data_IF_160683335716
#
_entry.id   IF_160683335716
#
_cell.length_a   1.000
_cell.length_b   1.000
_cell.length_c   1.000
_cell.angle_alpha   90.00
_cell.angle_beta   90.00
_cell.angle_gamma   90.00
#
_symmetry.space_group_name_H-M   'P 1'
#
loop_
_entity.id
_entity.type
_entity.pdbx_description
1 polymer ?
#
# COMPACT_ATOMS: atom_id res chain seq x y z
N UNK A 1 -15.25 -22.69 -19.27
CA UNK A 1 -15.09 -20.58 -19.16
C UNK A 1 -15.35 -20.58 -20.71
N UNK A 2 -16.18 -19.99 -21.19
CA UNK A 2 -15.99 -18.98 -22.64
C UNK A 2 -14.69 -17.70 -22.98
N UNK A 3 -15.32 -17.26 -23.86
CA UNK A 3 -13.97 -16.28 -24.45
C UNK A 3 -13.62 -15.04 -23.56
N UNK A 4 -14.90 -14.77 -22.93
CA UNK A 4 -15.13 -13.20 -22.24
C UNK A 4 -13.85 -13.19 -21.17
N UNK A 5 -14.69 -14.52 -20.12
CA UNK A 5 -14.02 -15.02 -18.98
C UNK A 5 -12.32 -15.53 -18.98
N UNK A 6 -12.57 -15.83 -20.46
CA UNK A 6 -10.95 -16.28 -20.70
C UNK A 6 -10.09 -15.07 -20.91
N UNK A 7 -10.66 -13.80 -21.52
CA UNK A 7 -9.98 -12.47 -21.19
C UNK A 7 -9.47 -11.90 -20.29
N UNK A 8 -10.69 -11.92 -19.56
CA UNK A 8 -10.94 -11.54 -18.48
C UNK A 8 -9.97 -11.90 -17.50
N UNK A 9 -9.63 -13.23 -17.38
CA UNK A 9 -8.98 -13.94 -16.67
C UNK A 9 -7.28 -13.52 -17.47
N UNK A 10 -6.99 -13.65 -18.58
CA UNK A 10 -5.58 -12.84 -19.34
C UNK A 10 -5.07 -11.98 -18.78
N UNK A 11 -6.16 -10.63 -18.92
CA UNK A 11 -5.57 -9.38 -17.94
C UNK A 11 -5.46 -9.84 -16.97
N UNK A 12 -6.08 -10.20 -16.08
CA UNK A 12 -6.01 -10.65 -14.80
C UNK A 12 -4.79 -11.17 -14.27
N UNK A 13 -4.68 -12.37 -14.81
CA UNK A 13 -3.17 -12.65 -14.62
C UNK A 13 -1.99 -12.08 -15.25
N UNK A 14 -2.03 -11.14 -15.92
CA UNK A 14 -0.64 -10.13 -16.42
C UNK A 14 -0.49 -9.28 -15.58
N UNK A 15 -0.89 -9.09 -14.45
CA UNK A 15 -1.07 -8.27 -13.41
C UNK A 15 0.44 -7.92 -12.79
N UNK A 16 0.79 -8.96 -12.24
CA UNK A 16 2.34 -8.98 -11.79
C UNK A 16 3.19 -8.90 -12.71
N UNK A 17 3.27 -9.71 -13.81
CA UNK A 17 4.13 -9.09 -14.89
C UNK A 17 4.18 -7.82 -15.14
N UNK A 18 3.01 -6.88 -15.40
CA UNK A 18 2.92 -5.78 -15.64
C UNK A 18 3.48 -4.53 -14.46
N UNK A 19 3.18 -4.93 -12.98
CA UNK A 19 4.04 -4.50 -12.15
C UNK A 19 5.96 -4.68 -12.04
N UNK A 20 5.88 -5.89 -12.44
CA UNK A 20 7.22 -5.95 -12.27
C UNK A 20 7.75 -5.05 -13.68
N UNK A 21 7.07 -5.25 -14.54
CA UNK A 21 7.87 -4.22 -16.20
C UNK A 21 7.71 -3.32 -15.60
N UNK A 22 6.43 -2.71 -15.21
CA UNK A 22 6.75 -0.67 -14.79
C UNK A 22 8.12 -0.90 -13.83
N UNK A 23 8.47 -1.42 -13.03
CA UNK A 23 9.58 -1.83 -11.99
C UNK A 23 11.09 -1.84 -12.70
N UNK A 24 11.03 -2.66 -13.91
CA UNK A 24 11.99 -2.30 -15.49
C UNK A 24 12.65 -1.09 -15.91
N UNK A 25 10.87 -0.84 -16.18
CA UNK A 25 10.95 0.58 -16.81
C UNK A 25 11.54 1.43 -16.01
N UNK A 26 11.17 1.30 -14.85
CA UNK A 26 11.98 2.72 -14.09
C UNK A 26 13.44 2.84 -13.69
N UNK A 27 13.96 1.28 -13.55
CA UNK A 27 15.48 1.32 -13.44
C UNK A 27 16.09 1.76 -14.61
N UNK A 28 15.68 1.74 -15.79
CA UNK A 28 16.29 2.26 -16.98
C UNK A 28 16.43 3.50 -17.60
N UNK A 29 17.68 3.84 -18.03
CA UNK A 29 17.94 5.24 -18.58
C UNK A 29 17.74 5.62 -19.79
N UNK A 30 17.69 4.59 -20.63
CA UNK A 30 17.56 4.46 -22.38
C UNK A 30 17.19 3.23 -22.43
N UNK A 31 16.60 3.11 -23.22
CA UNK A 31 15.31 1.59 -23.37
C UNK A 31 15.23 1.60 -24.90
N UNK A 32 15.08 0.18 -25.38
CA UNK A 32 15.82 0.28 -26.70
C UNK A 32 14.61 -0.77 -26.83
N UNK A 33 13.99 -0.85 -28.15
CA UNK A 33 13.18 -1.86 -29.06
C UNK A 33 13.47 -3.21 -28.53
N UNK A 34 14.64 -3.59 -28.29
CA UNK A 34 14.71 -4.90 -28.11
C UNK A 34 14.32 -5.26 -26.25
N UNK A 35 14.55 -4.30 -25.67
CA UNK A 35 14.57 -4.38 -24.05
C UNK A 35 13.19 -4.34 -23.76
N UNK A 36 12.13 -3.55 -24.44
CA UNK A 36 10.81 -3.72 -24.42
C UNK A 36 9.83 -5.49 -24.84
N UNK A 37 10.58 -5.67 -26.04
CA UNK A 37 10.81 -6.94 -26.79
C UNK A 37 10.77 -8.23 -25.79
N UNK A 38 12.63 -7.92 -25.27
CA UNK A 38 12.55 -8.84 -23.83
C UNK A 38 11.95 -9.24 -22.71
N UNK A 39 11.36 -8.22 -22.10
CA UNK A 39 10.26 -8.29 -21.07
C UNK A 39 8.85 -8.75 -21.74
N UNK A 40 8.52 -8.57 -22.95
CA UNK A 40 7.45 -9.16 -23.25
C UNK A 40 7.24 -10.61 -23.27
N UNK A 41 8.64 -10.84 -24.14
CA UNK A 41 8.65 -12.02 -24.66
C UNK A 41 9.02 -13.57 -23.23
N UNK A 42 9.36 -12.67 -22.24
CA UNK A 42 9.81 -13.06 -21.13
C UNK A 42 8.60 -13.60 -20.01
N UNK A 43 8.01 -12.43 -20.03
CA UNK A 43 6.51 -12.81 -19.10
C UNK A 43 5.57 -13.22 -19.76
N UNK A 44 5.41 -13.19 -21.08
CA UNK A 44 4.47 -13.74 -21.76
C UNK A 44 4.59 -14.60 -22.02
N UNK A 45 6.25 -15.66 -22.66
CA UNK A 45 6.39 -17.01 -22.45
C UNK A 45 6.28 -17.64 -20.69
N UNK A 46 6.19 -17.12 -19.74
CA UNK A 46 6.26 -17.90 -18.62
C UNK A 46 4.82 -17.71 -18.48
N UNK A 47 4.30 -16.73 -18.31
CA UNK A 47 2.65 -16.75 -18.44
C UNK A 47 1.83 -17.68 -18.93
N UNK A 48 2.21 -18.10 -20.59
CA UNK A 48 1.87 -18.93 -20.88
C UNK A 48 2.28 -20.40 -20.63
N UNK A 49 3.66 -20.57 -20.29
CA UNK A 49 4.25 -22.06 -20.26
C UNK A 49 3.09 -22.28 -18.48
N UNK A 50 3.35 -22.01 -17.56
CA UNK A 50 2.95 -22.13 -16.09
C UNK A 50 1.43 -22.40 -16.46
N UNK A 51 0.63 -22.19 -17.00
CA UNK A 51 -0.62 -22.79 -17.40
C UNK A 51 -1.13 -23.97 -17.92
N UNK A 52 -0.11 -24.11 -18.97
CA UNK A 52 0.15 -25.56 -19.75
C UNK A 52 0.71 -26.18 -19.04
N UNK A 53 1.77 -25.94 -18.18
CA UNK A 53 2.26 -26.93 -17.36
C UNK A 53 1.24 -27.31 -16.34
N UNK A 54 0.58 -26.43 -15.33
CA UNK A 54 -0.40 -26.44 -14.76
C UNK A 54 -1.67 -27.65 -15.16
N UNK A 55 -2.27 -27.14 -16.33
CA UNK A 55 -3.13 -28.37 -16.99
C UNK A 55 -2.19 -29.81 -17.28
N UNK A 56 -1.44 -29.92 -17.62
CA UNK A 56 -0.58 -31.45 -17.94
C UNK A 56 -0.22 -31.88 -16.68
N UNK A 57 0.15 -31.20 -16.18
CA UNK A 57 0.38 -31.89 -14.26
C UNK A 57 -0.61 -32.25 -13.53
N UNK A 58 -2.29 -31.80 -13.75
CA UNK A 58 -3.19 -32.03 -13.34
C UNK A 58 -2.99 -32.11 -11.47
N UNK A 59 -4.07 -32.29 -10.56
CA UNK A 59 -4.49 -31.91 -9.62
C UNK A 59 -3.48 -33.12 -8.67
N UNK A 60 -2.61 -33.86 -9.31
CA UNK A 60 -1.66 -34.53 -8.55
C UNK A 60 -0.54 -34.33 -8.14
N UNK A 61 -0.10 -32.71 -7.93
CA UNK A 61 0.90 -32.03 -7.15
C UNK A 61 0.25 -30.96 -6.91
N UNK A 62 -1.12 -30.58 -7.38
CA UNK A 62 -1.22 -29.08 -6.40
C UNK A 62 -1.14 -28.92 -5.09
N UNK A 63 -1.55 -29.39 -3.93
CA UNK A 63 -1.10 -29.94 -3.20
C UNK A 63 0.56 -29.45 -2.69
N UNK A 64 1.65 -29.66 -3.39
CA UNK A 64 2.77 -29.80 -3.18
C UNK A 64 2.91 -28.27 -3.65
N UNK A 65 2.89 -27.87 -4.77
CA UNK A 65 2.98 -26.35 -5.76
C UNK A 65 2.33 -25.61 -5.19
N UNK A 66 0.96 -25.55 -4.36
CA UNK A 66 0.22 -24.66 -3.95
C UNK A 66 0.96 -24.39 -2.66
N UNK A 67 1.71 -25.02 -2.20
CA UNK A 67 2.25 -24.45 -0.39
C UNK A 67 3.89 -24.07 -0.37
N UNK A 68 4.43 -24.18 -2.16
CA UNK A 68 6.04 -23.66 -1.80
C UNK A 68 5.62 -22.52 -2.76
N UNK A 69 5.15 -22.62 -3.87
CA UNK A 69 4.97 -21.53 -4.81
C UNK A 69 5.36 -20.13 -4.43
N UNK A 70 3.89 -19.52 -3.13
CA UNK A 70 3.84 -18.55 -2.39
C UNK A 70 5.40 -18.44 -1.60
N UNK A 71 6.04 -19.16 -1.07
CA UNK A 71 7.48 -18.87 -0.40
C UNK A 71 8.13 -18.69 -1.39
N UNK A 72 8.53 -19.36 -2.59
CA UNK A 72 9.31 -18.92 -3.35
C UNK A 72 9.29 -17.42 -4.12
N UNK A 73 7.87 -17.10 -4.59
CA UNK A 73 7.63 -15.68 -4.72
C UNK A 73 8.41 -15.01 -4.19
N UNK A 74 7.69 -15.00 -2.81
CA UNK A 74 7.70 -14.00 -2.07
C UNK A 74 9.32 -13.71 -1.62
N UNK A 75 10.42 -14.95 -1.47
CA UNK A 75 11.56 -14.77 -1.14
C UNK A 75 12.77 -14.44 -2.51
N UNK A 76 11.82 -14.44 -3.77
CA UNK A 76 12.24 -14.12 -4.90
C UNK A 76 12.35 -12.43 -5.03
N UNK A 77 10.97 -12.11 -5.12
CA UNK A 77 10.87 -10.74 -5.09
C UNK A 77 11.24 -9.88 -3.87
N UNK A 78 11.21 -10.48 -2.86
CA UNK A 78 11.91 -9.55 -1.73
C UNK A 78 13.42 -9.23 -2.04
N UNK A 79 13.60 -10.47 -2.25
CA UNK A 79 15.48 -9.95 -2.60
C UNK A 79 15.86 -9.19 -3.75
N UNK A 80 15.13 -9.07 -4.87
CA UNK A 80 14.76 -8.50 -6.17
C UNK A 80 14.87 -6.88 -5.66
N UNK A 81 13.32 -6.73 -5.22
CA UNK A 81 13.36 -5.60 -4.35
C UNK A 81 13.86 -5.32 -3.32
N UNK A 82 14.72 -5.45 -2.61
CA UNK A 82 15.34 -4.90 -1.01
C UNK A 82 17.07 -4.78 -2.58
N UNK A 83 17.38 -5.32 -3.48
CA UNK A 83 18.41 -4.95 -3.85
C UNK A 83 18.01 -3.74 -4.64
N UNK A 84 17.02 -3.08 -5.34
CA UNK A 84 16.81 -2.36 -5.97
C UNK A 84 16.55 -0.84 -4.65
N UNK A 85 15.96 -1.25 -3.77
CA UNK A 85 16.03 -0.46 -2.72
C UNK A 85 17.85 0.02 -2.66
N UNK A 86 18.38 -0.60 -2.33
CA UNK A 86 19.99 -0.83 -1.77
C UNK A 86 20.85 -0.06 -2.78
N UNK A 87 20.17 -0.65 -4.04
CA UNK A 87 20.56 0.01 -4.86
C UNK A 87 20.25 1.90 -5.25
N UNK A 88 19.54 2.15 -4.88
CA UNK A 88 19.07 3.63 -4.85
C UNK A 88 19.44 3.93 -3.75
N UNK A 89 20.46 3.84 -3.11
CA UNK A 89 20.74 4.38 -1.83
C UNK A 89 22.80 4.10 -2.14
N UNK A 90 23.54 4.01 -3.18
CA UNK A 90 24.39 3.89 -3.66
C UNK A 90 24.62 4.93 -4.15
N UNK A 91 26.41 5.16 -4.49
CA UNK A 91 26.78 6.31 -4.61
C UNK A 91 26.44 6.33 -6.73
N UNK A 92 26.44 7.66 -7.15
CA UNK A 92 26.06 7.13 -8.45
C UNK A 92 27.67 6.82 -9.37
N UNK A 93 27.46 5.15 -9.20
CA UNK A 93 28.50 4.60 -10.62
C UNK A 93 27.35 4.38 -11.48
N UNK A 94 27.71 3.52 -12.52
CA UNK A 94 27.25 3.14 -13.84
C UNK A 94 27.23 1.65 -13.83
N UNK A 95 26.02 1.39 -12.52
CA UNK A 95 25.52 -0.44 -12.93
C UNK A 95 24.93 -0.36 -14.27
N UNK A 96 25.10 -1.03 -14.59
CA UNK A 96 24.60 -2.16 -15.97
C UNK A 96 22.98 -2.09 -16.19
N UNK A 97 22.43 -2.33 -17.11
CA UNK A 97 21.03 -2.32 -16.87
C UNK A 97 20.86 -4.35 -16.60
N UNK A 98 19.64 -4.32 -15.71
CA UNK A 98 19.24 -5.38 -15.23
C UNK A 98 18.13 -6.56 -16.31
N UNK A 99 18.44 -6.77 -17.78
CA UNK A 99 17.93 -7.41 -18.58
C UNK A 99 18.64 -9.25 -18.49
N UNK A 100 19.83 -9.02 -18.06
CA UNK A 100 20.85 -10.97 -18.23
C UNK A 100 19.77 -11.73 -17.76
N UNK A 101 19.88 -12.76 -18.73
CA UNK A 101 19.36 -13.99 -18.58
C UNK A 101 18.81 -14.46 -17.10
N UNK A 102 19.57 -14.20 -15.91
CA UNK A 102 19.29 -14.87 -14.96
C UNK A 102 18.43 -14.17 -13.99
N UNK A 103 18.23 -12.75 -14.38
CA UNK A 103 17.35 -11.72 -13.24
C UNK A 103 16.25 -12.04 -14.26
N UNK A 104 16.03 -11.70 -15.48
CA UNK A 104 14.97 -11.98 -16.51
C UNK A 104 14.56 -13.56 -15.98
N UNK A 105 14.75 -14.95 -16.09
CA UNK A 105 14.12 -16.28 -15.56
C UNK A 105 13.71 -15.86 -14.27
N UNK A 106 14.64 -15.45 -13.29
CA UNK A 106 13.99 -15.36 -12.00
C UNK A 106 12.69 -14.71 -11.37
N UNK A 107 12.17 -13.34 -12.46
CA UNK A 107 11.42 -12.37 -12.15
C UNK A 107 9.80 -13.13 -12.65
N UNK A 108 10.70 -13.57 -14.24
CA UNK A 108 9.34 -14.27 -14.89
C UNK A 108 8.89 -15.64 -14.29
N UNK A 109 9.80 -16.28 -13.92
CA UNK A 109 9.26 -17.86 -12.48
C UNK A 109 8.34 -16.92 -11.14
N UNK A 110 8.86 -16.34 -10.75
CA UNK A 110 8.07 -15.51 -9.34
C UNK A 110 7.21 -14.70 -9.98
N UNK A 111 6.38 -14.62 -10.85
CA UNK A 111 5.42 -13.82 -11.47
C UNK A 111 4.52 -14.60 -12.22
N UNK A 112 4.65 -15.62 -12.68
CA UNK A 112 3.93 -16.87 -13.48
C UNK A 112 3.68 -18.11 -12.47
N UNK A 113 4.22 -17.96 -11.13
CA UNK A 113 3.87 -18.99 -10.33
C UNK A 113 2.07 -19.24 -10.20
N UNK A 114 1.29 -18.29 -9.95
CA UNK A 114 0.40 -17.95 -9.90
C UNK A 114 -0.80 -18.69 -11.13
N UNK A 115 -0.48 -18.80 -12.45
CA UNK A 115 -0.67 -18.39 -13.36
C UNK A 115 -0.60 -20.39 -13.64
N UNK A 116 0.23 -20.70 -12.96
CA UNK A 116 0.07 -22.42 -13.15
C UNK A 116 -0.96 -22.93 -12.43
N UNK A 117 -1.41 -22.78 -11.12
CA UNK A 117 -2.84 -22.93 -10.44
C UNK A 117 -3.84 -22.57 -11.44
N UNK A 118 -3.82 -21.68 -12.15
CA UNK A 118 -4.61 -21.40 -13.33
C UNK A 118 -5.13 -22.49 -14.33
N UNK A 119 -4.09 -22.91 -14.90
CA UNK A 119 -3.51 -24.10 -15.05
C UNK A 119 -4.83 -25.45 -15.09
N UNK A 120 -4.59 -25.62 -13.28
CA UNK A 120 -5.16 -27.04 -12.52
C UNK A 120 -6.45 -26.56 -12.69
N UNK A 121 -6.86 -25.06 -12.87
CA UNK A 121 -8.32 -25.20 -13.06
C UNK A 121 -8.59 -25.43 -14.44
N UNK A 122 -8.01 -25.24 -15.37
CA UNK A 122 -8.36 -25.75 -17.08
C UNK A 122 -8.85 -27.04 -16.91
N UNK A 123 -8.21 -27.93 -15.55
CA UNK A 123 -9.16 -29.23 -15.85
C UNK A 123 -10.50 -29.57 -15.14
N UNK A 124 -10.41 -28.34 -13.69
CA UNK A 124 -12.09 -28.53 -13.52
C UNK A 124 -13.00 -27.28 -14.42
N UNK A 125 -12.51 -26.32 -14.91
CA UNK A 125 -13.08 -25.70 -15.44
C UNK A 125 -12.95 -25.77 -16.87
N UNK A 126 -13.17 -26.86 -17.88
CA UNK A 126 -12.86 -26.44 -18.99
C UNK A 126 -12.51 -25.34 -20.21
N UNK A 127 -12.33 -24.89 -20.80
CA UNK A 127 -12.09 -23.90 -21.64
C UNK A 127 -12.68 -24.20 -22.83
N UNK A 128 -14.31 -23.42 -23.37
CA UNK A 128 -14.77 -23.62 -24.06
C UNK A 128 -15.07 -22.67 -24.94
N UNK A 129 -14.20 -22.20 -25.75
CA UNK A 129 -14.04 -21.07 -26.80
C UNK A 129 -14.34 -21.99 -28.34
N UNK A 130 -13.76 -23.01 -28.83
CA UNK A 130 -14.18 -23.84 -29.92
C UNK A 130 -14.91 -25.12 -29.59
N UNK A 131 -15.64 -25.33 -30.39
CA UNK A 131 -16.31 -27.04 -30.39
C UNK A 131 -15.51 -28.28 -30.44
N UNK A 132 -14.60 -27.97 -30.62
CA UNK A 132 -13.40 -29.22 -30.53
C UNK A 132 -12.73 -29.33 -29.73
N UNK A 133 -11.92 -30.27 -29.70
CA UNK A 133 -11.12 -31.49 -28.38
C UNK A 133 -10.89 -30.46 -26.75
N UNK A 134 -10.75 -30.42 -25.98
CA UNK A 134 -10.39 -29.44 -24.89
C UNK A 134 -8.74 -28.76 -25.19
N UNK A 135 -7.98 -29.94 -25.69
CA UNK A 135 -6.69 -29.36 -25.53
C UNK A 135 -6.46 -28.03 -26.65
N UNK A 136 -7.09 -28.25 -28.43
CA UNK A 136 -6.82 -27.01 -28.47
C UNK A 136 -7.28 -25.90 -27.70
N UNK A 137 -8.67 -26.07 -26.96
CA UNK A 137 -8.78 -24.76 -26.49
C UNK A 137 -8.11 -24.42 -25.33
N UNK A 138 -7.18 -25.14 -24.47
CA UNK A 138 -6.19 -24.82 -23.68
C UNK A 138 -4.90 -24.07 -23.92
N UNK A 139 -4.72 -24.76 -25.29
CA UNK A 139 -3.86 -24.67 -26.34
C UNK A 139 -3.85 -22.96 -26.41
N UNK A 140 -5.04 -22.69 -27.30
CA UNK A 140 -5.48 -21.11 -27.09
C UNK A 140 -5.79 -19.86 -26.13
N UNK A 141 -5.87 -20.50 -24.91
CA UNK A 141 -6.14 -20.14 -23.51
C UNK A 141 -4.60 -20.08 -23.22
N UNK A 142 -3.65 -20.46 -23.19
CA UNK A 142 -1.97 -20.42 -23.04
C UNK A 142 -1.45 -19.40 -24.08
N UNK A 143 -2.19 -19.34 -25.50
CA UNK A 143 -1.54 -18.23 -26.40
C UNK A 143 -2.06 -17.19 -25.86
N UNK A 144 -3.31 -16.41 -25.72
CA UNK A 144 -4.23 -15.68 -25.67
C UNK A 144 -3.84 -15.15 -23.83
N UNK A 145 -3.32 -16.02 -23.44
CA UNK A 145 -2.69 -15.01 -21.73
C UNK A 145 -1.24 -14.63 -22.37
N UNK A 146 -0.19 -15.62 -22.57
CA UNK A 146 0.89 -14.89 -23.16
C UNK A 146 1.23 -13.70 -24.07
N UNK A 147 0.29 -13.76 -25.30
CA UNK A 147 -0.05 -12.55 -25.92
C UNK A 147 -0.70 -11.03 -25.46
N UNK A 148 -1.27 -11.64 -24.67
CA UNK A 148 -1.87 -10.41 -23.85
C UNK A 148 -1.20 -9.75 -22.57
N UNK A 149 -0.13 -10.30 -21.74
CA UNK A 149 0.51 -10.79 -20.93
C UNK A 149 2.10 -10.04 -21.50
N UNK A 150 2.78 -10.64 -22.81
CA UNK A 150 3.46 -9.82 -23.72
C UNK A 150 3.12 -8.50 -23.68
N UNK A 151 1.97 -7.71 -24.41
CA UNK A 151 1.38 -6.95 -24.96
C UNK A 151 1.49 -5.66 -23.55
N UNK A 152 0.85 -6.12 -22.55
CA UNK A 152 0.55 -5.57 -21.26
C UNK A 152 1.94 -5.20 -20.63
N UNK A 153 3.28 -5.77 -20.68
CA UNK A 153 4.44 -6.00 -20.45
C UNK A 153 4.73 -4.80 -21.20
N UNK A 154 5.44 -5.26 -22.39
CA UNK A 154 5.84 -4.04 -22.87
C UNK A 154 5.59 -2.50 -22.69
N UNK A 155 4.23 -2.13 -22.75
CA UNK A 155 3.20 -1.09 -22.37
C UNK A 155 3.38 -0.62 -20.96
N UNK A 156 4.15 -1.43 -20.20
CA UNK A 156 4.33 -1.10 -18.49
C UNK A 156 5.50 -1.11 -18.23
N UNK A 157 6.76 -1.38 -19.51
CA UNK A 157 7.96 -1.00 -19.71
C UNK A 157 7.66 0.37 -19.66
N UNK A 158 7.12 0.73 -20.74
CA UNK A 158 6.96 1.84 -21.72
C UNK A 158 6.75 2.87 -20.19
N UNK A 159 5.99 2.70 -19.81
CA UNK A 159 5.57 3.76 -18.70
C UNK A 159 6.30 4.02 -17.88
N UNK A 160 7.01 3.11 -16.77
CA UNK A 160 7.50 3.02 -16.23
C UNK A 160 9.46 3.83 -16.73
N UNK A 161 9.60 3.86 -17.92
CA UNK A 161 10.62 4.24 -18.26
C UNK A 161 10.32 5.40 -18.21
N UNK A 162 9.12 6.05 -18.56
CA UNK A 162 8.59 7.75 -18.77
C UNK A 162 8.79 8.11 -17.50
N UNK A 163 8.31 7.31 -16.43
CA UNK A 163 8.61 7.86 -15.02
C UNK A 163 10.18 7.87 -14.05
N UNK A 164 11.17 6.83 -14.85
CA UNK A 164 12.47 6.36 -14.52
C UNK A 164 13.05 7.24 -14.79
N UNK A 165 13.10 7.86 -16.16
CA UNK A 165 13.83 8.73 -16.73
C UNK A 165 14.28 10.43 -16.20
N UNK A 166 12.54 10.50 -15.37
CA UNK A 166 12.05 11.71 -14.70
C UNK A 166 12.60 11.84 -13.65
N UNK A 167 12.23 10.84 -12.74
CA UNK A 167 12.82 10.64 -11.21
C UNK A 167 14.17 8.83 -10.31
N UNK A 168 15.38 9.47 -11.31
CA UNK A 168 16.11 8.21 -11.07
C UNK A 168 16.39 7.54 -9.53
N UNK A 169 16.34 8.32 -8.83
CA UNK A 169 16.42 7.34 -7.49
C UNK A 169 15.15 7.17 -6.62
N UNK A 170 14.30 8.00 -6.84
CA UNK A 170 13.12 7.86 -6.32
C UNK A 170 12.40 6.05 -6.83
N UNK A 171 12.75 6.70 -8.08
CA UNK A 171 11.96 5.33 -9.09
C UNK A 171 12.91 3.96 -8.67
N UNK A 172 13.90 3.68 -8.23
CA UNK A 172 14.44 2.35 -7.70
C UNK A 172 14.02 2.07 -6.28
N UNK A 173 13.49 2.76 -5.97
CA UNK A 173 12.83 2.36 -4.13
C UNK A 173 11.30 2.40 -4.38
N UNK A 174 10.79 3.07 -5.47
CA UNK A 174 9.43 2.67 -5.41
C UNK A 174 8.84 1.38 -5.97
N UNK A 175 9.79 1.05 -7.30
CA UNK A 175 10.07 -0.37 -7.71
C UNK A 175 10.29 -0.76 -6.53
N UNK A 176 11.62 -0.98 -5.77
CA UNK A 176 11.88 -2.38 -5.39
C UNK A 176 10.87 -2.60 -3.89
N UNK A 177 10.04 -1.38 -3.43
CA UNK A 177 8.87 -1.40 -2.24
C UNK A 177 7.53 -2.19 -3.13
N UNK A 178 7.56 -1.91 -4.26
CA UNK A 178 6.41 -2.57 -5.20
C UNK A 178 6.43 -3.81 -5.07
N UNK A 179 7.69 -4.44 -5.46
CA UNK A 179 8.43 -5.55 -5.16
C UNK A 179 7.83 -6.62 -4.26
N UNK A 180 8.71 -5.89 -3.42
CA UNK A 180 8.32 -6.98 -1.67
C UNK A 180 7.06 -6.36 -1.17
N UNK A 181 6.10 -5.59 -1.95
CA UNK A 181 4.45 -5.73 -1.09
C UNK A 181 3.87 -7.06 -2.31
N UNK A 182 4.27 -7.17 -3.70
CA UNK A 182 3.78 -8.14 -4.21
C UNK A 182 3.98 -9.21 -3.71
N UNK A 183 5.29 -9.56 -3.44
CA UNK A 183 6.11 -10.87 -2.67
C UNK A 183 5.39 -11.70 -1.37
N UNK A 184 4.87 -10.14 -0.59
CA UNK A 184 4.37 -10.02 0.46
C UNK A 184 2.76 -10.57 0.35
N UNK A 185 2.20 -10.11 -0.62
CA UNK A 185 0.66 -10.36 -1.25
C UNK A 185 0.67 -11.78 -0.78
N UNK A 186 1.57 -12.62 -1.88
CA UNK A 186 1.62 -13.38 -2.03
C UNK A 186 1.56 -14.66 -1.40
N UNK A 187 2.68 -14.44 -0.29
CA UNK A 187 2.46 -14.85 1.16
C UNK A 187 1.41 -14.88 1.80
N UNK A 188 1.18 -13.42 2.48
CA UNK A 188 -0.04 -13.59 2.82
C UNK A 188 -1.46 -14.29 2.76
N UNK A 189 -1.42 -13.98 1.45
CA UNK A 189 -2.87 -14.62 0.62
C UNK A 189 -2.30 -16.50 0.75
N UNK A 190 -1.24 -16.97 0.89
CA UNK A 190 -1.32 -18.14 1.15
C UNK A 190 -0.93 -18.67 2.65
N UNK A 191 -0.66 -18.22 3.10
CA UNK A 191 -0.78 -18.43 5.06
C UNK A 191 -2.05 -17.88 5.59
N UNK A 192 -3.27 -17.17 4.80
CA UNK A 192 -4.51 -17.49 5.02
C UNK A 192 -5.35 -18.28 4.87
N UNK A 193 -5.83 -19.24 5.96
CA UNK A 193 -6.42 -20.24 6.15
C UNK A 193 -8.21 -20.18 5.90
N UNK A 194 -8.71 -18.86 6.14
CA UNK A 194 -9.82 -18.63 6.33
C UNK A 194 -10.67 -17.62 4.68
N UNK A 195 -9.72 -17.56 3.76
CA UNK A 195 -9.92 -16.88 3.07
C UNK A 195 -10.26 -15.17 2.93
N UNK A 196 -9.42 -15.08 4.18
CA UNK A 196 -9.87 -13.33 4.28
C UNK A 196 -8.63 -12.43 3.28
N UNK A 197 -7.60 -12.93 3.05
CA UNK A 197 -6.75 -12.22 2.64
C UNK A 197 -6.50 -12.91 1.14
N UNK A 198 -7.79 -13.73 0.58
CA UNK A 198 -7.22 -14.18 -0.83
C UNK A 198 -8.54 -12.96 -1.57
N UNK A 199 -9.28 -12.58 -0.68
CA UNK A 199 -10.20 -11.57 -1.32
C UNK A 199 -9.38 -10.01 -1.83
N UNK A 200 -9.57 -9.78 -3.17
CA UNK A 200 -9.33 -8.51 -3.86
C UNK A 200 -8.88 -7.16 -3.08
N UNK A 201 -10.20 -7.73 -2.54
CA UNK A 201 -10.79 -6.00 -1.74
C UNK A 201 -10.27 -5.74 -0.40
N UNK A 202 -9.10 -6.52 -0.11
CA UNK A 202 -8.19 -6.69 1.71
C UNK A 202 -7.26 -6.01 0.99
N UNK A 203 -6.66 -6.27 0.27
CA UNK A 203 -4.85 -5.68 -0.11
C UNK A 203 -5.19 -4.78 -1.37
N UNK A 204 -6.60 -4.34 -2.09
CA UNK A 204 -7.07 -3.28 -2.36
C UNK A 204 -7.14 -1.95 -1.50
N UNK A 205 -8.03 -2.51 0.00
CA UNK A 205 -8.75 -1.88 0.61
C UNK A 205 -6.90 -1.30 1.61
N UNK A 206 -6.48 -1.88 1.58
CA UNK A 206 -5.41 -1.39 2.99
C UNK A 206 -4.33 -0.49 1.81
N UNK A 207 -3.93 -0.44 0.50
CA UNK A 207 -3.31 0.12 -0.48
C UNK A 207 -4.37 1.85 -0.48
N UNK A 208 -5.71 1.74 -0.56
CA UNK A 208 -6.56 2.93 -0.25
C UNK A 208 -5.72 4.42 0.10
N UNK A 209 -5.55 4.36 1.33
CA UNK A 209 -4.38 5.45 2.33
C UNK A 209 -3.73 5.65 1.10
N UNK A 210 -2.54 4.68 0.27
CA UNK A 210 -1.58 5.35 0.41
C UNK A 210 -1.82 5.89 -1.17
N UNK A 211 -2.92 6.29 -1.63
CA UNK A 211 -3.73 6.90 -3.15
C UNK A 211 -3.61 8.11 -2.22
N UNK A 212 -3.92 8.09 -1.38
CA UNK A 212 -3.73 9.96 -0.88
C UNK A 212 -2.84 9.99 -1.03
N UNK A 213 -1.66 9.59 -0.30
CA UNK A 213 -1.01 10.43 0.03
C UNK A 213 0.59 10.69 -1.31
N UNK A 214 0.03 9.39 -2.71
CA UNK A 214 0.58 9.70 -3.49
C UNK A 214 -0.36 11.17 -4.45
N UNK A 215 -1.22 11.07 -4.06
CA UNK A 215 -2.07 12.33 -4.95
C UNK A 215 -1.74 13.68 -4.38
N UNK A 216 -1.80 14.11 -2.63
CA UNK A 216 -0.99 14.96 -2.18
C UNK A 216 0.32 14.89 -2.37
N UNK A 217 1.08 14.07 -2.66
CA UNK A 217 3.00 14.69 -3.00
C UNK A 217 2.79 14.66 -4.73
N UNK A 218 1.62 14.10 -5.55
CA UNK A 218 2.07 14.83 -6.65
C UNK A 218 1.46 16.68 -6.73
N UNK A 219 1.00 17.01 -6.07
CA UNK A 219 0.47 17.85 -6.35
C UNK A 219 2.43 19.47 -6.24
N UNK A 220 3.51 18.64 -5.82
CA UNK A 220 4.67 19.55 -5.83
C UNK A 220 5.24 19.32 -7.57
N UNK A 221 4.17 19.07 -8.36
CA UNK A 221 4.60 19.13 -10.06
C UNK A 221 3.80 20.50 -10.34
N UNK A 222 3.17 20.85 -9.71
CA UNK A 222 1.71 21.70 -10.28
C UNK A 222 2.85 23.15 -10.18
N UNK A 223 2.20 23.89 -10.77
CA UNK A 223 2.94 25.52 -11.14
C UNK A 223 3.26 26.29 -10.16
N UNK A 224 2.08 26.33 -8.88
CA UNK A 224 2.51 26.86 -8.10
C UNK A 224 2.58 26.01 -6.86
N UNK A 225 3.75 26.27 -6.15
CA UNK A 225 4.43 25.54 -4.98
C UNK A 225 4.60 26.11 -3.96
N UNK A 226 3.77 27.00 -3.25
CA UNK A 226 3.72 27.24 -2.02
C UNK A 226 2.16 27.72 -1.39
N UNK A 227 1.63 26.96 -0.37
CA UNK A 227 0.58 27.34 -0.32
C UNK A 227 0.18 29.02 0.54
N UNK A 228 -1.17 29.21 0.41
CA UNK A 228 -1.46 30.62 0.74
C UNK A 228 -2.00 30.00 2.19
N UNK A 229 -1.45 31.24 3.55
CA UNK A 229 -1.83 30.91 4.87
C UNK A 229 -3.30 30.04 4.96
N UNK A 230 -4.13 31.10 4.29
CA UNK A 230 -5.95 30.04 4.77
C UNK A 230 -5.91 28.93 4.16
N UNK A 231 -5.36 28.18 3.15
CA UNK A 231 -5.03 26.77 2.52
C UNK A 231 -5.01 25.65 3.49
N UNK A 232 -3.50 26.29 3.77
CA UNK A 232 -2.77 25.64 4.96
C UNK A 232 -3.92 25.23 6.31
N UNK A 233 -5.13 26.23 7.24
CA UNK A 233 -5.32 26.61 7.99
C UNK A 233 -6.78 25.56 7.60
N UNK A 234 -7.31 25.78 6.34
CA UNK A 234 -7.98 24.97 5.98
C UNK A 234 -7.58 23.57 5.67
N UNK A 235 -6.67 23.32 5.43
CA UNK A 235 -6.27 21.45 5.18
C UNK A 235 -6.31 21.09 6.49
N UNK A 236 -4.82 21.81 7.83
CA UNK A 236 -5.09 21.48 8.68
C UNK A 236 -6.59 21.21 9.73
N UNK A 237 -7.01 21.90 9.72
CA UNK A 237 -8.47 21.61 10.44
C UNK A 237 -9.49 20.44 9.48
N UNK A 238 -9.48 20.65 8.15
CA UNK A 238 -10.30 19.37 7.81
C UNK A 238 -9.86 17.85 8.20
N UNK A 239 -8.39 17.60 8.10
CA UNK A 239 -7.42 16.82 8.40
C UNK A 239 -7.68 16.03 10.02
N UNK A 240 -7.64 17.65 10.71
CA UNK A 240 -7.57 17.19 12.12
C UNK A 240 -9.06 16.80 12.40
N UNK A 241 -9.90 17.14 11.69
CA UNK A 241 -11.61 17.33 11.92
C UNK A 241 -11.99 15.29 11.31
N UNK A 242 -11.61 14.51 10.54
CA UNK A 242 -11.22 13.38 9.72
C UNK A 242 -10.53 12.51 10.59
N UNK A 243 -9.23 13.36 11.46
CA UNK A 243 -8.55 12.00 12.46
C UNK A 243 -9.40 11.85 13.50
N UNK A 244 -10.36 12.85 13.88
CA UNK A 244 -10.68 12.88 15.35
C UNK A 244 -12.09 11.67 15.53
N UNK A 245 -12.94 12.01 14.17
CA UNK A 245 -13.64 11.15 13.78
C UNK A 245 -12.98 9.67 13.87
N UNK A 246 -12.19 9.55 12.86
CA UNK A 246 -11.56 7.89 13.05
C UNK A 246 -11.16 7.21 13.90
N UNK A 247 -11.06 8.33 15.36
CA UNK A 247 -10.72 7.63 16.38
C UNK A 247 -11.83 7.57 17.07
N UNK A 248 -12.85 8.54 17.13
CA UNK A 248 -14.04 8.39 17.98
C UNK A 248 -14.58 7.09 17.57
N UNK A 249 -15.34 7.01 16.28
CA UNK A 249 -16.17 5.67 15.60
C UNK A 249 -15.40 4.98 14.82
N UNK A 250 -14.33 5.08 14.30
CA UNK A 250 -13.71 3.90 13.96
C UNK A 250 -12.70 2.93 15.32
N UNK A 251 -12.25 3.67 15.93
CA UNK A 251 -11.59 2.72 16.38
C UNK A 251 -11.71 2.66 18.27
N UNK A 252 -12.58 3.97 18.79
CA UNK A 252 -12.84 3.82 20.56
C UNK A 252 -13.99 2.90 20.45
N UNK A 253 -15.15 3.84 19.82
CA UNK A 253 -16.55 3.10 19.68
C UNK A 253 -16.20 1.67 19.06
N UNK A 254 -15.91 1.10 19.03
CA UNK A 254 -15.64 -0.37 18.45
C UNK A 254 -15.27 -1.65 19.36
N UNK A 255 -13.90 -0.54 19.91
CA UNK A 255 -13.19 -1.13 21.01
C UNK A 255 -14.22 -1.60 21.86
N UNK A 256 -15.13 -0.47 22.52
CA UNK A 256 -16.01 -0.78 23.61
C UNK A 256 -16.96 -1.80 22.76
N UNK A 257 -17.40 -2.12 21.70
CA UNK A 257 -18.28 -2.69 21.27
C UNK A 257 -17.44 -4.34 21.51
N UNK A 258 -16.00 -4.54 20.97
CA UNK A 258 -15.61 -5.62 21.22
C UNK A 258 -15.13 -6.30 22.38
N UNK A 259 -15.84 -5.81 23.26
CA UNK A 259 -15.22 -6.06 24.59
C UNK A 259 -15.83 -7.62 24.97
N UNK A 260 -15.23 -8.62 25.00
CA UNK A 260 -15.86 -9.99 25.69
C UNK A 260 -15.69 -9.89 27.08
N UNK A 261 -16.85 -10.90 27.96
CA UNK A 261 -16.53 -11.00 29.04
C UNK A 261 -17.52 -9.93 30.06
N UNK A 262 -16.76 -9.52 31.15
CA UNK A 262 -16.94 -8.80 32.28
C UNK A 262 -16.86 -7.50 32.00
N UNK A 263 -18.25 -6.96 31.37
CA UNK A 263 -17.83 -5.24 30.97
C UNK A 263 -17.05 -4.71 31.71
N UNK A 264 -17.24 -4.92 32.93
CA UNK A 264 -16.37 -3.60 33.57
C UNK A 264 -15.10 -3.69 33.34
N UNK A 265 -14.33 -4.83 33.92
CA UNK A 265 -12.83 -5.56 33.58
C UNK A 265 -12.56 -4.85 32.15
N UNK A 266 -13.51 -5.03 31.42
CA UNK A 266 -12.95 -5.05 29.85
C UNK A 266 -12.73 -3.67 29.43
N UNK A 267 -13.99 -3.00 29.77
CA UNK A 267 -13.81 -1.52 29.70
C UNK A 267 -11.96 -0.55 30.64
N UNK A 268 -12.56 -1.11 31.81
CA UNK A 268 -10.88 -0.82 32.52
C UNK A 268 -9.72 -0.97 31.23
N UNK A 269 -9.48 -2.05 31.01
CA UNK A 269 -8.71 -2.32 29.82
C UNK A 269 -8.42 -1.79 28.65
N UNK A 270 -9.41 -1.50 28.19
CA UNK A 270 -9.74 -0.63 26.85
C UNK A 270 -9.11 0.46 27.38
N UNK A 271 -9.55 1.64 28.59
CA UNK A 271 -8.76 2.85 28.69
C UNK A 271 -7.41 2.36 28.84
N UNK A 272 -6.96 1.67 30.02
CA UNK A 272 -5.14 1.47 29.97
C UNK A 272 -4.72 1.78 28.66
N UNK A 273 -5.70 0.67 27.61
CA UNK A 273 -4.74 0.82 25.64
C UNK A 273 -4.90 2.14 24.90
N UNK A 274 -5.94 3.06 25.58
CA UNK A 274 -6.21 3.79 25.07
C UNK A 274 -5.21 5.15 25.41
N UNK A 275 -4.85 4.65 26.98
CA UNK A 275 -3.53 6.00 27.42
C UNK A 275 -2.37 5.30 26.94
N UNK A 276 -2.27 3.72 26.78
CA UNK A 276 -1.04 3.02 26.50
C UNK A 276 -0.89 3.92 24.89
N UNK A 277 -1.83 4.04 23.90
CA UNK A 277 -1.61 4.55 22.70
C UNK A 277 -1.32 6.04 22.62
N UNK A 278 -1.84 6.50 23.56
CA UNK A 278 -1.30 8.05 23.84
C UNK A 278 0.01 8.32 24.50
N UNK A 279 0.62 7.26 25.09
CA UNK A 279 1.76 7.05 25.87
C UNK A 279 3.42 6.71 24.55
N UNK A 280 2.41 5.87 23.57
CA UNK A 280 3.27 5.28 22.39
C UNK A 280 3.48 6.82 21.59
N UNK A 281 2.57 7.27 21.11
CA UNK A 281 2.43 8.08 20.27
C UNK A 281 3.38 9.24 20.96
N UNK A 282 3.32 9.95 22.19
CA UNK A 282 4.36 10.57 22.81
C UNK A 282 5.82 10.45 23.32
N UNK A 283 6.15 8.67 23.63
CA UNK A 283 7.24 8.19 22.96
C UNK A 283 7.64 8.27 22.03
N UNK A 284 7.22 8.45 20.60
CA UNK A 284 7.74 7.89 19.21
C UNK A 284 8.10 9.83 19.01
N UNK A 285 7.42 11.11 19.30
CA UNK A 285 7.47 12.09 19.02
C UNK A 285 8.87 13.06 20.03
N UNK A 286 9.08 12.18 21.73
CA UNK A 286 10.22 12.05 21.92
C UNK A 286 11.23 11.92 21.54
N UNK A 287 11.41 10.71 21.26
CA UNK A 287 12.40 10.16 20.97
C UNK A 287 12.69 10.03 19.10
N UNK A 288 11.93 10.39 18.26
CA UNK A 288 12.54 10.20 17.26
C UNK A 288 12.33 11.49 16.96
N UNK A 289 13.53 12.42 15.87
CA UNK A 289 13.84 14.03 15.86
C UNK A 289 12.89 14.00 14.83
N UNK A 290 12.03 15.45 14.73
CA UNK A 290 11.42 15.77 13.32
C UNK A 290 10.85 16.96 13.74
N UNK A 291 10.40 17.79 12.34
CA UNK A 291 10.02 19.28 12.26
C UNK A 291 8.97 19.01 11.39
N UNK A 292 8.02 19.98 12.36
CA UNK A 292 6.67 20.43 11.35
C UNK A 292 7.03 22.08 10.76
N UNK A 293 7.17 21.45 9.85
CA UNK A 293 7.33 22.33 8.43
C UNK A 293 7.02 23.72 8.25
N UNK A 294 5.41 23.53 8.62
CA UNK A 294 4.72 24.99 8.70
C UNK A 294 4.81 25.67 10.08
N UNK A 295 4.99 25.11 11.09
CA UNK A 295 5.39 25.35 12.78
C UNK A 295 6.64 26.27 12.75
N UNK A 296 7.18 25.91 12.02
CA UNK A 296 8.80 26.16 12.40
C UNK A 296 9.22 25.39 13.67
N UNK A 297 8.55 24.22 13.94
CA UNK A 297 8.98 23.50 15.23
C UNK A 297 9.45 22.36 14.97
N UNK A 298 10.81 22.22 15.57
CA UNK A 298 11.69 20.83 15.82
C UNK A 298 11.37 20.07 17.24
N UNK A 299 11.21 18.96 17.43
CA UNK A 299 11.01 18.04 18.35
C UNK A 299 11.73 16.78 17.91
N UNK A 300 12.08 16.17 19.39
CA UNK A 300 12.84 15.06 19.90
C UNK A 300 14.60 15.25 19.84
N UNK A 301 15.39 14.57 19.63
CA UNK A 301 16.61 14.44 20.17
C UNK A 301 17.29 15.14 19.35
N UNK A 302 18.26 15.97 19.61
CA UNK A 302 19.35 16.85 18.59
C UNK A 302 19.79 15.59 17.56
N UNK A 303 19.26 15.95 16.50
CA UNK A 303 20.51 15.05 15.54
C UNK A 303 21.14 15.80 14.32
N UNK A 304 22.13 15.34 13.65
CA UNK A 304 22.71 15.64 12.70
C UNK A 304 21.82 15.58 11.07
N UNK A 305 20.65 14.71 11.39
CA UNK A 305 19.76 14.60 9.97
C UNK A 305 19.49 15.86 9.43
N UNK A 306 19.05 15.92 7.74
CA UNK A 306 19.06 16.64 6.81
C UNK A 306 17.60 17.75 7.09
N UNK A 307 17.09 18.41 7.17
CA UNK A 307 15.93 19.08 7.39
C UNK A 307 14.69 18.34 7.19
N UNK A 308 15.01 17.77 5.67
CA UNK A 308 14.17 17.35 4.90
C UNK A 308 13.54 15.78 5.72
N UNK A 309 14.58 15.28 5.78
CA UNK A 309 14.14 13.87 6.14
C UNK A 309 13.80 14.37 7.99
N UNK A 310 13.88 15.43 8.56
CA UNK A 310 13.17 15.41 9.84
C UNK A 310 11.29 15.28 9.79
N UNK A 311 11.19 16.74 8.55
CA UNK A 311 9.94 16.81 7.89
C UNK A 311 9.21 15.32 7.62
N UNK A 312 9.56 14.79 7.17
CA UNK A 312 9.59 13.65 6.25
C UNK A 312 9.06 12.08 7.65
N UNK A 313 9.70 12.20 8.63
CA UNK A 313 9.74 11.75 10.03
C UNK A 313 8.32 12.25 11.11
N UNK A 314 8.64 13.46 10.84
CA UNK A 314 6.75 13.58 11.41
C UNK A 314 5.75 13.22 11.21
N UNK A 315 5.74 12.86 9.25
CA UNK A 315 4.66 11.68 8.68
C UNK A 315 4.53 10.64 9.24
N UNK A 316 6.04 10.19 9.02
CA UNK A 316 5.99 8.82 9.36
C UNK A 316 5.79 8.36 10.83
N UNK A 317 5.89 9.46 11.56
CA UNK A 317 5.63 8.75 13.18
C UNK A 317 4.12 8.73 13.40
N UNK A 318 3.29 9.45 12.96
CA UNK A 318 1.73 9.55 12.77
C UNK A 318 0.79 8.89 11.59
N UNK A 319 1.72 8.48 10.85
CA UNK A 319 1.02 7.11 9.96
C UNK A 319 1.45 5.65 10.52
N UNK A 320 2.05 5.72 11.78
CA UNK A 320 2.08 4.57 12.57
C UNK A 320 0.83 4.14 12.93
N UNK A 321 -0.02 5.00 14.39
CA UNK A 321 -1.35 4.87 14.65
C UNK A 321 -2.61 4.29 13.17
N UNK A 322 -2.58 5.07 12.43
CA UNK A 322 -3.15 5.19 11.26
C UNK A 322 -3.11 3.68 10.78
N UNK A 323 -1.65 3.29 10.43
CA UNK A 323 -1.52 1.54 9.79
C UNK A 323 -1.91 0.50 10.58
N UNK A 324 -2.06 1.12 12.38
CA UNK A 324 -2.65 0.03 13.43
C UNK A 324 -4.15 0.03 12.81
N UNK A 325 -4.90 1.38 12.97
CA UNK A 325 -6.00 1.47 12.42
C UNK A 325 -6.80 0.89 11.64
N UNK A 326 -5.63 0.84 10.84
CA UNK A 326 -6.62 0.38 8.80
C UNK A 326 -6.24 -1.44 9.19
N UNK A 327 -5.43 -1.36 10.01
CA UNK A 327 -5.11 -3.24 10.20
C UNK A 327 -6.64 -4.10 10.88
N UNK A 328 -6.54 -2.90 12.37
CA UNK A 328 -7.51 -3.45 13.51
C UNK A 328 -8.81 -3.20 12.12
N UNK A 329 -9.54 -2.80 11.60
CA UNK A 329 -10.51 -2.30 10.90
C UNK A 329 -10.88 -3.53 10.23
N UNK A 330 -9.97 -3.79 9.56
CA UNK A 330 -10.29 -5.12 8.13
C UNK A 330 -9.93 -6.00 9.00
N UNK A 331 -8.95 -6.35 9.68
CA UNK A 331 -9.52 -7.57 11.19
C UNK A 331 -10.14 -8.32 11.47
N UNK A 332 -11.17 -6.95 12.09
CA UNK A 332 -12.35 -7.06 12.48
C UNK A 332 -13.26 -7.52 11.47
N UNK A 333 -13.08 -7.17 10.19
CA UNK A 333 -14.48 -7.38 8.75
C UNK A 333 -13.54 -8.52 8.82
N UNK A 334 -12.77 -8.90 8.68
CA UNK A 334 -12.36 -10.61 8.48
C UNK A 334 -12.64 -11.70 8.99
N UNK A 335 -12.66 -11.39 10.55
CA UNK A 335 -12.98 -12.19 11.32
C UNK A 335 -14.61 -12.21 11.32
N UNK A 336 -15.12 -11.90 11.09
CA UNK A 336 -16.72 -11.63 10.61
C UNK A 336 -17.43 -11.12 12.07
N UNK A 337 -16.73 -9.99 12.58
CA UNK A 337 -17.02 -9.73 13.74
C UNK A 337 -18.38 -8.74 14.22
N UNK A 338 -19.74 -8.85 15.28
CA UNK A 338 -20.74 -8.57 14.47
C UNK A 338 -20.87 -7.00 14.82
N UNK A 339 -19.56 -5.73 15.28
CA UNK A 339 -19.68 -4.77 15.65
C UNK A 339 -18.14 -4.12 14.63
N UNK A 340 -17.95 -5.10 13.76
CA UNK A 340 -17.41 -4.33 12.50
C UNK A 340 -18.02 -4.91 10.79
N UNK A 341 -18.56 -3.85 10.59
CA UNK A 341 -18.80 -4.05 9.21
C UNK A 341 -17.38 -4.06 7.83
N UNK A 342 -17.89 -4.43 6.69
CA UNK A 342 -16.89 -4.57 5.69
C UNK A 342 -17.65 -2.81 5.25
N UNK A 343 -18.75 -2.29 5.29
CA UNK A 343 -18.78 -0.74 4.86
C UNK A 343 -18.02 0.11 6.09
N UNK A 344 -17.73 0.23 7.10
CA UNK A 344 -17.10 0.79 7.65
C UNK A 344 -15.92 0.85 7.71
N UNK A 345 -15.44 -0.54 7.41
CA UNK A 345 -13.69 -0.83 7.31
C UNK A 345 -13.48 0.23 5.62
N UNK A 346 -14.24 0.15 4.65
CA UNK A 346 -13.64 0.42 3.72
C UNK A 346 -13.85 1.99 3.57
N UNK A 347 -15.41 2.81 4.71
CA UNK A 347 -15.48 3.65 4.68
C UNK A 347 -14.15 4.63 5.80
N UNK A 348 -13.60 3.95 6.74
CA UNK A 348 -12.24 4.16 7.21
C UNK A 348 -11.00 4.68 6.59
N UNK A 349 -10.71 3.25 5.58
CA UNK A 349 -9.55 3.28 4.37
C UNK A 349 -9.57 4.62 3.45
N UNK A 350 -11.23 4.74 3.14
CA UNK A 350 -10.95 6.04 2.35
C UNK A 350 -10.98 7.26 2.96
N UNK A 351 -11.22 7.58 4.00
CA UNK A 351 -11.20 8.89 5.34
C UNK A 351 -9.90 8.62 5.42
N UNK A 352 -8.85 8.21 5.66
CA UNK A 352 -7.80 8.10 6.04
C UNK A 352 -7.05 8.37 4.34
N UNK A 353 -7.39 7.75 3.26
CA UNK A 353 -6.79 8.31 2.05
C UNK A 353 -6.75 9.97 2.12
N UNK A 354 -8.25 9.80 2.25
CA UNK A 354 -8.62 12.09 1.88
C UNK A 354 -7.64 12.78 2.88
N UNK A 355 -7.11 12.29 4.08
CA UNK A 355 -6.41 13.23 5.29
C UNK A 355 -5.00 13.20 4.64
N UNK A 356 -4.60 11.81 4.09
CA UNK A 356 -3.30 11.68 3.48
C UNK A 356 -2.79 12.05 2.52
N UNK A 357 -3.83 12.85 1.94
CA UNK A 357 -3.69 14.17 0.73
C UNK A 357 -2.99 15.61 1.00
N UNK A 358 -3.58 15.88 2.04
CA UNK A 358 -2.54 17.31 3.36
C UNK A 358 -1.30 17.04 3.35
N UNK A 359 -1.04 15.63 4.48
CA UNK A 359 -0.22 15.31 5.14
C UNK A 359 0.93 14.69 4.10
N UNK A 360 1.48 14.46 3.05
CA UNK A 360 1.59 13.92 1.67
C UNK A 360 2.34 15.15 0.86
N UNK A 361 1.37 16.20 1.19
CA UNK A 361 1.55 17.76 0.52
C UNK A 361 1.90 18.50 1.65
N UNK A 362 2.24 18.17 2.91
CA UNK A 362 3.00 18.64 3.82
C UNK A 362 4.28 18.51 4.04
N UNK A 363 4.75 17.60 3.21
CA UNK A 363 5.59 16.63 3.22
C UNK A 363 6.22 17.41 2.07
N UNK A 364 5.87 17.29 0.87
CA UNK A 364 6.57 17.15 -0.08
C UNK A 364 7.14 19.20 -0.73
N UNK A 365 5.50 20.08 -0.40
CA UNK A 365 6.13 21.16 -0.54
C UNK A 365 7.03 22.04 0.32
N UNK A 366 7.16 22.05 1.39
CA UNK A 366 8.37 22.79 2.19
C UNK A 366 9.46 22.36 1.95
N UNK A 367 9.57 21.10 1.38
CA UNK A 367 10.87 20.46 0.62
C UNK A 367 11.10 20.95 -0.68
N UNK A 368 9.95 21.56 -1.49
CA UNK A 368 10.41 22.23 -2.65
C UNK A 368 10.80 23.50 -2.54
N UNK A 369 10.07 24.27 -1.44
CA UNK A 369 10.34 25.06 -1.24
C UNK A 369 11.32 26.01 -0.64
N UNK A 370 12.15 24.44 -0.02
CA UNK A 370 13.53 25.07 0.53
C UNK A 370 14.38 24.25 -0.37
N UNK A 371 14.29 23.90 -1.91
CA UNK A 371 15.21 24.24 -2.67
C UNK A 371 15.65 22.46 -3.52
N UNK A 372 14.92 21.51 -2.34
CA UNK A 372 14.43 20.08 -2.84
C UNK A 372 14.29 20.27 -4.33
N UNK A 373 14.92 19.05 -5.30
CA UNK A 373 14.47 18.74 -6.74
C UNK A 373 12.98 17.86 -6.61
N UNK A 374 12.02 18.51 -7.58
CA UNK A 374 10.76 18.01 -7.09
C UNK A 374 10.20 16.42 -7.17
N UNK A 375 11.02 16.01 -7.62
CA UNK A 375 11.35 14.38 -7.73
C UNK A 375 11.76 13.68 -6.00
N UNK A 376 12.24 14.26 -5.69
CA UNK A 376 13.01 14.06 -4.31
C UNK A 376 11.87 14.69 -3.30
N UNK A 377 11.49 15.71 -3.89
CA UNK A 377 9.94 15.67 -2.59
C UNK A 377 8.92 15.53 -2.65
N UNK A 378 8.72 14.88 -4.56
CA UNK A 378 7.53 13.85 -4.09
C UNK A 378 7.42 12.51 -3.63
N UNK A 379 8.99 11.77 -3.73
CA UNK A 379 9.23 11.06 -3.61
C UNK A 379 9.19 10.70 -1.93
N UNK A 380 9.88 11.68 -1.35
CA UNK A 380 9.79 11.95 0.08
C UNK A 380 8.32 11.63 0.49
N UNK A 381 7.30 12.64 0.56
CA UNK A 381 6.17 12.83 0.60
C UNK A 381 5.01 11.29 0.04
N UNK A 382 5.90 10.37 -1.00
CA UNK A 382 5.07 8.98 -1.25
C UNK A 382 5.68 8.04 -0.05
N UNK A 383 6.54 7.90 0.30
CA UNK A 383 7.42 7.32 1.05
C UNK A 383 7.02 7.44 2.45
N UNK A 384 7.11 8.69 2.80
CA UNK A 384 6.18 9.01 4.22
C UNK A 384 5.07 8.14 4.44
N UNK A 385 4.02 7.66 3.46
CA UNK A 385 2.81 7.26 3.45
C UNK A 385 3.26 5.34 3.63
N UNK A 386 3.84 5.12 3.33
CA UNK A 386 4.69 3.71 3.15
C UNK A 386 4.34 3.05 4.44
N UNK A 387 4.46 3.66 5.48
CA UNK A 387 3.96 2.81 6.94
C UNK A 387 2.68 2.16 7.26
N UNK A 388 2.06 3.03 6.42
CA UNK A 388 0.17 2.83 6.80
C UNK A 388 -0.25 1.34 6.28
N UNK A 389 -0.04 1.07 5.25
CA UNK A 389 0.03 -0.29 4.40
C UNK A 389 0.67 -1.45 5.21
N UNK A 390 1.65 -1.26 5.63
CA UNK A 390 3.09 -2.35 6.15
C UNK A 390 2.59 -2.55 7.59
N UNK A 391 2.25 -1.89 8.47
CA UNK A 391 2.07 -1.47 10.09
C UNK A 391 0.44 -1.99 9.98
N UNK A 392 -0.61 -2.19 8.70
CA UNK A 392 -2.09 -2.32 8.24
C UNK A 392 -1.87 -3.86 8.08
N UNK A 393 -1.18 -4.68 7.20
CA UNK A 393 -0.43 -6.04 7.26
C UNK A 393 -0.22 -6.38 8.61
N UNK A 394 1.23 -5.75 9.14
CA UNK A 394 1.38 -6.63 10.67
C UNK A 394 0.12 -6.73 11.64
N UNK A 395 -0.46 -5.92 11.48
CA UNK A 395 -1.83 -5.40 12.85
C UNK A 395 -2.61 -6.42 11.88
N UNK A 396 -3.15 -6.78 10.92
CA UNK A 396 -4.32 -7.83 10.48
C UNK A 396 -3.66 -9.35 10.81
N UNK A 397 -2.15 -9.22 10.41
CA UNK A 397 -1.67 -10.96 10.97
C UNK A 397 -1.73 -11.20 12.81
N UNK A 398 -1.94 -10.09 13.01
CA UNK A 398 -1.57 -10.03 14.92
C UNK A 398 -2.98 -10.09 15.01
N UNK A 399 -3.46 -9.51 14.92
CA UNK A 399 -5.27 -10.03 15.20
C UNK A 399 -5.67 -11.24 14.63
N UNK A 400 -5.62 -11.35 13.72
CA UNK A 400 -5.87 -12.89 13.17
C UNK A 400 -5.66 -13.63 14.16
N UNK A 401 -4.00 -14.06 14.32
CA UNK A 401 -3.29 -14.89 15.06
C UNK A 401 -3.92 -14.77 16.61
N UNK A 402 -4.74 -14.06 17.21
CA UNK A 402 -4.93 -13.17 18.40
C UNK A 402 -6.17 -12.40 18.23
N UNK A 403 -7.45 -13.01 18.38
CA UNK A 403 -8.52 -12.64 18.07
C UNK A 403 -9.22 -11.60 19.06
N UNK A 404 -8.84 -12.47 20.28
CA UNK A 404 -9.18 -11.80 21.58
C UNK A 404 -8.79 -10.03 22.04
N UNK A 405 -7.79 -10.15 21.04
CA UNK A 405 -6.76 -8.60 21.27
C UNK A 405 -7.41 -6.85 20.84
N UNK A 406 -8.19 -7.66 19.45
CA UNK A 406 -7.93 -6.43 18.52
C UNK A 406 -8.73 -5.71 19.37
N UNK A 407 -9.76 -5.38 20.01
CA UNK A 407 -10.63 -4.39 21.35
C UNK A 407 -9.33 -3.43 21.28
N UNK A 408 -8.58 -4.01 22.15
CA UNK A 408 -7.52 -3.63 22.87
C UNK A 408 -6.52 -2.60 21.92
N UNK A 409 -6.64 -3.40 20.72
CA UNK A 409 -5.20 -2.79 19.47
C UNK A 409 -5.96 -1.68 18.81
N UNK A 410 -7.91 -1.75 18.77
CA UNK A 410 -8.31 -0.49 18.30
C UNK A 410 -8.14 0.47 19.32
N UNK A 411 -8.16 -0.02 21.11
CA UNK A 411 -8.41 1.74 21.88
C UNK A 411 -7.23 1.74 21.82
N UNK A 412 -5.88 1.32 21.76
CA UNK A 412 -4.50 2.10 21.44
C UNK A 412 -3.85 2.91 20.30
N UNK A 413 -4.69 2.03 18.93
CA UNK A 413 -4.81 3.22 17.77
C UNK A 413 -5.76 4.63 17.81
N UNK A 414 -6.85 4.31 18.46
CA UNK A 414 -8.08 5.38 19.35
C UNK A 414 -6.90 6.27 20.25
N UNK A 415 -6.51 5.83 20.49
CA UNK A 415 -5.93 6.59 21.87
C UNK A 415 -4.25 7.43 21.30
N UNK A 416 -3.48 7.09 20.22
CA UNK A 416 -2.44 7.30 19.82
C UNK A 416 -2.93 8.44 18.87
N UNK A 417 -4.02 8.40 17.73
CA UNK A 417 -4.97 8.94 16.71
C UNK A 417 -4.92 10.60 17.69
N UNK A 418 -6.06 10.25 18.58
CA UNK A 418 -6.25 11.47 19.67
C UNK A 418 -5.38 12.39 19.90
N UNK A 419 -4.22 11.98 20.39
CA UNK A 419 -2.78 12.59 21.14
C UNK A 419 -2.27 13.28 19.52
N UNK A 420 -2.07 12.87 18.45
CA UNK A 420 -1.28 13.31 17.36
C UNK A 420 -2.49 14.20 16.74
N UNK A 421 -3.47 14.05 16.57
CA UNK A 421 -4.58 15.24 15.94
C UNK A 421 -4.58 16.41 17.32
N UNK A 422 -4.66 16.36 18.82
CA UNK A 422 -4.72 17.32 19.49
C UNK A 422 -3.19 18.07 19.52
N UNK A 423 -1.98 17.55 19.18
CA UNK A 423 -0.53 17.98 18.79
C UNK A 423 -0.86 18.86 17.41
N UNK A 424 -1.70 18.68 16.74
CA UNK A 424 -1.74 19.45 15.37
C UNK A 424 -2.73 20.36 15.42
N UNK A 425 -3.38 20.36 16.17
CA UNK A 425 -4.75 21.20 16.04
C UNK A 425 -4.05 22.79 16.90
N UNK A 426 -2.80 23.18 17.85
CA UNK A 426 -2.70 24.51 18.19
C UNK A 426 -1.72 25.21 16.54
N UNK A 427 -1.96 24.51 15.59
CA UNK A 427 -1.32 25.83 14.56
C UNK A 427 -2.86 26.51 14.02
N UNK A 428 -4.14 25.61 14.70
CA UNK A 428 -5.36 26.61 14.67
C UNK A 428 -5.45 27.70 15.54
N UNK A 429 -5.06 27.60 16.72
CA UNK A 429 -5.34 28.38 18.05
C UNK A 429 -4.94 29.89 17.85
N UNK A 430 -3.93 30.36 17.16
CA UNK A 430 -3.50 32.28 17.33
C UNK A 430 -4.19 33.72 16.87
N UNK A 431 -5.22 33.95 17.28
CA UNK A 431 -5.94 35.11 16.85
C UNK A 431 -6.71 35.36 15.65
N UNK A 432 -7.93 35.63 15.91
CA UNK A 432 -8.69 35.98 15.06
C UNK A 432 -9.29 35.96 13.17
N UNK A 433 -8.02 35.16 12.55
CA UNK A 433 -8.56 34.46 11.50
C UNK A 433 -8.36 32.96 11.07
N UNK A 434 -8.88 32.51 12.50
CA UNK A 434 -9.05 30.30 12.36
C UNK A 434 -10.46 30.10 12.12
N UNK A 435 -11.36 31.24 11.91
CA UNK A 435 -12.66 30.86 11.57
C UNK A 435 -12.73 29.34 10.53
N UNK A 436 -12.25 29.79 9.54
CA UNK A 436 -12.06 29.11 8.61
C UNK A 436 -11.43 27.56 8.99
N UNK A 437 -10.17 27.55 9.29
CA UNK A 437 -9.76 26.01 10.07
C UNK A 437 -10.80 25.54 10.90
N UNK A 438 -11.17 26.38 11.93
CA UNK A 438 -12.19 25.33 13.15
C UNK A 438 -13.82 25.26 11.93
N UNK A 439 -14.08 25.68 10.76
CA UNK A 439 -15.27 25.14 9.92
C UNK A 439 -14.71 23.84 9.31
N UNK A 440 -13.22 24.04 8.54
CA UNK A 440 -13.25 22.89 7.56
C UNK A 440 -12.91 21.64 8.80
N UNK A 441 -12.59 21.41 10.22
CA UNK A 441 -12.83 21.01 11.42
C UNK A 441 -13.67 20.13 10.70
N UNK A 442 -14.95 21.00 11.45
CA UNK A 442 -16.30 20.48 11.63
C UNK A 442 -16.89 19.69 10.38
N UNK A 443 -16.55 20.32 8.93
CA UNK A 443 -16.66 19.53 7.89
C UNK A 443 -16.12 18.31 7.34
N UNK A 444 -14.72 18.16 7.97
CA UNK A 444 -13.61 16.72 8.25
C UNK A 444 -14.60 15.77 8.93
N UNK A 445 -14.94 16.38 10.14
CA UNK A 445 -15.57 15.40 11.20
C UNK A 445 -16.89 15.28 10.57
N UNK A 446 -17.75 16.01 10.11
CA UNK A 446 -19.02 15.76 9.60
C UNK A 446 -19.31 14.85 8.30
N UNK A 447 -17.86 15.12 7.18
CA UNK A 447 -18.04 13.94 6.17
C UNK A 447 -17.84 12.54 6.78
N UNK A 448 -16.91 12.18 7.21
CA UNK A 448 -16.97 11.04 8.40
C UNK A 448 -18.16 10.15 8.86
N UNK A 449 -18.59 11.10 9.61
CA UNK A 449 -20.03 10.83 10.17
C UNK A 449 -20.95 10.28 9.40
N UNK A 450 -21.07 11.37 8.51
CA UNK A 450 -21.88 10.95 6.86
C UNK A 450 -21.83 9.43 6.65
N UNK A 451 -20.32 9.50 6.22
CA UNK A 451 -20.58 8.29 5.30
C UNK A 451 -20.09 6.76 6.36
N UNK A 452 -19.82 6.86 7.85
CA UNK A 452 -20.00 5.86 8.58
C UNK A 452 -21.70 5.21 9.01
N UNK A 453 -22.58 6.48 8.88
CA UNK A 453 -23.89 6.18 9.32
C UNK A 453 -24.72 6.32 8.24
N UNK A 454 -24.60 6.70 6.79
CA UNK A 454 -25.67 6.63 5.81
C UNK A 454 -24.10 5.97 4.70
#
# INVERSE_FOLDING_TARGET
MGLFELLLLAVGLSMDAFAVSICKGLAVKKITAKEYLLCGVWFGGFQGLMPLIGYLVGSRFERFISVVAPWVAFILLALIGGNMIKEAFAPPEEVKPEFDVKTMFMMAVATSIDALAVGITFVAVPVRVFAKEGFVNVIFAVLLIAVTTCIISMIGVKIGHIFGTRYKSGSEIMGGTILIFIGLRALLSHLDRSQALSDSDTVFGMLIPLIGTLLGAAVVYAKKNELTKDLRMILVGLTSGIMISIAVWGMIEPAVKGVSGDVKTGIILVVVCFCGGVLLQYILDSVIPHTHAYADLTEGPKCGLDTGMKVMLTEVIHHIPEGIALGAIYAGHFLETAWISASTALVLAIAIAIQNIPEALFVSLPLREKGTNTGKAFFMGVVSGMPIPLLGIITVIVALLFPSILPYVMALAGGALIYTTVEEIPGLGSKKENDKGALAFVVGFAIVMFMIFF
#
